data_IF_759142104884
#
_entry.id   IF_759142104884
#
_cell.length_a   1.000
_cell.length_b   1.000
_cell.length_c   1.000
_cell.angle_alpha   90.00
_cell.angle_beta   90.00
_cell.angle_gamma   90.00
#
_symmetry.space_group_name_H-M   'P 1'
#
loop_
_entity.id
_entity.type
_entity.pdbx_description
1 polymer ?
#
# COMPACT_ATOMS: atom_id res chain seq x y z
N UNK A 1 -13.49 20.58 1.22
CA UNK A 1 -14.24 19.66 0.29
C UNK A 1 -13.27 18.82 0.59
N UNK A 2 -14.25 17.82 1.45
CA UNK A 2 -13.55 16.92 1.73
C UNK A 2 -13.73 15.90 0.56
N UNK A 3 -12.21 16.01 -0.62
CA UNK A 3 -11.73 15.25 -1.75
C UNK A 3 -11.81 14.00 -1.30
N UNK A 4 -13.01 12.93 -2.28
CA UNK A 4 -13.23 11.79 -1.87
C UNK A 4 -11.89 10.73 -2.65
N UNK A 5 -11.02 10.01 -2.74
CA UNK A 5 -10.26 9.13 -2.75
C UNK A 5 -10.42 8.68 -3.79
N UNK A 6 -9.79 7.97 -4.94
CA UNK A 6 -9.79 7.10 -5.26
C UNK A 6 -9.05 5.68 -5.01
N UNK A 7 -9.24 4.30 -4.94
CA UNK A 7 -8.35 3.39 -5.02
C UNK A 7 -8.42 2.46 -6.08
N UNK A 8 -7.48 1.97 -6.26
CA UNK A 8 -7.20 0.46 -7.19
C UNK A 8 -6.58 -0.75 -6.38
N UNK A 9 -6.98 -1.51 -6.49
CA UNK A 9 -6.32 -2.91 -5.95
C UNK A 9 -5.71 -3.56 -6.96
N UNK A 10 -5.33 -5.03 -6.75
CA UNK A 10 -4.90 -6.16 -8.22
C UNK A 10 -6.39 -6.92 -7.34
N UNK A 11 -6.26 -8.64 -8.39
CA UNK A 11 -8.25 -8.93 -7.92
C UNK A 11 -8.02 -9.66 -6.47
N UNK A 12 -6.65 -9.56 -5.64
CA UNK A 12 -6.97 -10.12 -4.13
C UNK A 12 -7.84 -9.68 -3.60
N UNK A 13 -8.89 -10.92 -3.21
CA UNK A 13 -9.71 -10.89 -2.77
C UNK A 13 -9.72 -10.10 -1.25
N UNK A 14 -8.80 -10.52 -0.72
CA UNK A 14 -8.82 -9.63 0.44
C UNK A 14 -8.56 -7.67 1.13
N UNK A 15 -8.58 -7.59 -0.41
CA UNK A 15 -8.83 -6.10 -0.40
C UNK A 15 -9.89 -5.51 -0.81
N UNK A 16 -11.13 -6.51 -0.83
CA UNK A 16 -12.69 -5.74 -1.05
C UNK A 16 -12.81 -5.47 0.37
N UNK A 17 -12.87 -6.62 1.77
CA UNK A 17 -12.97 -5.94 2.76
C UNK A 17 -12.04 -5.62 3.54
N UNK A 18 -10.89 -5.33 3.52
CA UNK A 18 -10.15 -4.25 4.04
C UNK A 18 -9.88 -2.89 3.49
N UNK A 19 -10.59 -2.53 2.37
CA UNK A 19 -10.80 -1.23 1.95
C UNK A 19 -12.41 -1.11 2.50
N UNK A 20 -13.41 -1.75 2.88
CA UNK A 20 -14.79 -1.60 3.12
C UNK A 20 -14.35 -1.00 4.83
N UNK A 21 -13.53 -2.45 5.03
CA UNK A 21 -13.08 -1.91 6.90
C UNK A 21 -12.29 -0.49 6.95
N UNK A 22 -11.81 -0.08 6.30
CA UNK A 22 -10.86 1.56 6.41
C UNK A 22 -11.42 3.02 5.67
N UNK A 23 -12.34 2.73 4.60
CA UNK A 23 -13.22 3.08 4.41
C UNK A 23 -14.36 4.18 4.34
N UNK A 24 -15.01 2.47 4.34
CA UNK A 24 -16.72 2.53 4.07
C UNK A 24 -16.87 2.76 3.14
N UNK A 25 -18.05 3.82 2.75
CA UNK A 25 -18.57 4.11 1.75
C UNK A 25 -17.77 5.18 1.18
N UNK A 26 -16.74 5.70 1.68
CA UNK A 26 -16.31 7.17 1.55
C UNK A 26 -15.36 6.90 0.18
N UNK A 27 -15.47 5.96 -0.58
CA UNK A 27 -14.24 5.90 -1.37
C UNK A 27 -14.85 5.59 -2.85
N UNK A 28 -14.09 5.54 -3.92
CA UNK A 28 -14.42 5.48 -5.18
C UNK A 28 -12.87 4.41 -5.81
N UNK A 29 -13.70 2.47 -5.19
CA UNK A 29 -12.74 1.51 -5.62
C UNK A 29 -13.10 0.79 -6.41
N UNK A 30 -12.03 0.46 -7.35
CA UNK A 30 -12.28 -0.39 -8.42
C UNK A 30 -10.88 -1.47 -8.18
N UNK A 31 -11.42 -2.72 -8.36
CA UNK A 31 -10.00 -3.81 -8.79
C UNK A 31 -9.57 -3.59 -10.18
N UNK A 32 -8.15 -3.80 -10.64
CA UNK A 32 -7.99 -4.51 -11.88
C UNK A 32 -7.76 -5.71 -11.92
N UNK A 33 -7.92 -6.57 -12.45
CA UNK A 33 -7.69 -7.93 -12.64
C UNK A 33 -7.10 -8.98 -13.90
N UNK A 34 -5.84 -8.48 -13.52
CA UNK A 34 -5.07 -9.25 -15.07
C UNK A 34 -5.41 -10.85 -14.98
N UNK A 35 -5.35 -11.22 -16.40
CA UNK A 35 -5.94 -12.29 -16.77
C UNK A 35 -4.40 -13.29 -17.36
N UNK A 36 -4.64 -14.14 -16.71
CA UNK A 36 -3.21 -14.80 -17.53
C UNK A 36 -3.44 -16.30 -18.03
N UNK A 37 -2.92 -16.43 -19.39
CA UNK A 37 -2.81 -17.63 -20.13
C UNK A 37 -2.53 -19.17 -19.15
N UNK A 38 -2.95 -20.03 -20.32
CA UNK A 38 -2.78 -21.42 -19.65
C UNK A 38 -0.99 -21.36 -19.18
N UNK A 39 -0.35 -22.07 -18.75
CA UNK A 39 0.78 -22.12 -18.27
C UNK A 39 1.49 -22.65 -19.60
N UNK A 40 2.47 -22.14 -20.25
CA UNK A 40 3.00 -23.22 -21.43
C UNK A 40 3.71 -24.68 -20.79
N UNK A 41 2.92 -25.19 -21.90
CA UNK A 41 3.94 -27.07 -21.79
C UNK A 41 5.36 -27.54 -21.76
N UNK A 42 5.90 -26.40 -22.52
CA UNK A 42 7.32 -26.27 -23.39
C UNK A 42 8.16 -25.94 -21.36
N UNK A 43 9.08 -27.19 -21.71
CA UNK A 43 9.92 -26.84 -20.40
C UNK A 43 11.05 -25.89 -20.20
N UNK A 44 11.35 -25.15 -21.50
CA UNK A 44 12.14 -24.09 -21.84
C UNK A 44 11.39 -22.34 -21.08
N UNK A 45 9.86 -22.57 -21.24
CA UNK A 45 9.04 -21.50 -20.46
C UNK A 45 8.34 -21.27 -19.34
N UNK A 46 8.90 -23.26 -18.76
CA UNK A 46 8.35 -23.23 -17.35
C UNK A 46 8.74 -22.48 -16.11
N UNK A 47 9.87 -21.72 -16.42
CA UNK A 47 10.05 -20.48 -15.53
C UNK A 47 9.40 -18.99 -15.57
N UNK A 48 9.11 -19.04 -17.40
CA UNK A 48 8.72 -17.83 -17.22
C UNK A 48 7.25 -17.31 -17.01
N UNK A 49 7.23 -16.02 -16.58
CA UNK A 49 6.12 -15.05 -16.06
C UNK A 49 5.12 -15.41 -17.16
N UNK A 50 3.71 -16.39 -16.36
CA UNK A 50 2.61 -16.44 -17.60
C UNK A 50 2.48 -15.23 -17.82
N UNK A 51 1.86 -15.28 -19.67
CA UNK A 51 1.54 -13.97 -19.98
C UNK A 51 0.25 -13.49 -19.96
N UNK A 52 -0.28 -12.30 -19.81
CA UNK A 52 -0.89 -11.30 -19.57
C UNK A 52 -2.20 -11.65 -21.25
N UNK A 53 -3.13 -12.34 -20.88
CA UNK A 53 -3.68 -12.21 -22.51
C UNK A 53 -5.23 -11.40 -21.98
N UNK A 54 -5.47 -10.42 -20.98
CA UNK A 54 -6.36 -9.54 -21.00
C UNK A 54 -6.62 -8.78 -19.44
N UNK A 55 -7.05 -7.65 -19.24
CA UNK A 55 -7.62 -7.25 -18.43
C UNK A 55 -8.86 -7.31 -18.05
N UNK A 56 -9.37 -7.27 -16.80
CA UNK A 56 -10.51 -7.11 -16.12
C UNK A 56 -10.71 -6.06 -15.27
N UNK A 57 -11.33 -5.05 -15.16
CA UNK A 57 -11.63 -4.04 -14.05
C UNK A 57 -13.15 -4.27 -13.38
N UNK A 58 -13.31 -4.40 -11.74
CA UNK A 58 -14.57 -4.14 -11.31
C UNK A 58 -14.86 -3.40 -10.65
N UNK A 59 -15.75 -2.25 -10.81
CA UNK A 59 -16.13 -1.76 -9.77
C UNK A 59 -16.67 -1.82 -8.34
N UNK A 60 -15.85 -1.76 -7.19
CA UNK A 60 -16.82 -2.41 -5.95
C UNK A 60 -17.65 -1.12 -5.20
N UNK A 61 -17.08 0.30 -5.35
CA UNK A 61 -17.64 1.21 -4.67
C UNK A 61 -17.34 2.72 -5.15
N UNK A 62 -18.64 3.41 -5.41
CA UNK A 62 -18.30 4.88 -6.26
C UNK A 62 -18.53 4.59 -7.12
N UNK A 63 -17.80 5.94 -7.94
CA UNK A 63 -17.57 5.84 -9.32
C UNK A 63 -16.32 6.43 -9.65
N UNK A 64 -15.26 5.47 -9.47
CA UNK A 64 -14.08 5.27 -9.80
C UNK A 64 -13.85 5.90 -11.14
N UNK A 65 -12.67 7.04 -11.89
CA UNK A 65 -12.37 7.41 -12.69
C UNK A 65 -11.55 6.20 -13.54
N UNK A 66 -11.68 5.71 -14.77
CA UNK A 66 -11.88 4.66 -15.86
C UNK A 66 -10.13 4.91 -15.97
N UNK A 67 -9.95 6.19 -16.00
CA UNK A 67 -8.35 6.41 -16.53
C UNK A 67 -7.44 6.36 -15.70
N UNK A 68 -7.83 6.32 -14.55
CA UNK A 68 -7.02 6.27 -13.18
C UNK A 68 -7.15 4.62 -12.59
N UNK A 69 -7.38 3.83 -13.45
CA UNK A 69 -7.38 2.57 -12.69
C UNK A 69 -6.48 2.12 -13.45
N UNK A 70 -5.12 2.06 -12.27
CA UNK A 70 -4.18 0.98 -12.92
C UNK A 70 -3.72 0.64 -11.26
N UNK A 71 -3.05 -0.80 -11.12
CA UNK A 71 -2.28 -1.44 -10.25
C UNK A 71 -0.90 -0.78 -9.84
N UNK A 72 -0.54 -0.04 -10.92
CA UNK A 72 1.10 0.19 -11.15
C UNK A 72 1.47 1.18 -9.44
N UNK A 73 0.44 1.63 -8.86
CA UNK A 73 0.59 2.13 -7.50
C UNK A 73 0.64 1.68 -6.89
N UNK A 74 -0.40 0.24 -6.33
CA UNK A 74 0.23 -0.74 -5.79
C UNK A 74 1.19 -1.86 -5.52
N UNK A 75 1.38 -2.11 -6.81
CA UNK A 75 2.21 -2.70 -7.56
C UNK A 75 4.17 -2.15 -6.49
N UNK A 76 3.85 -0.58 -7.11
CA UNK A 76 5.15 0.25 -6.85
C UNK A 76 5.53 0.61 -4.76
N UNK A 77 4.18 0.40 -4.45
CA UNK A 77 4.41 0.39 -2.85
C UNK A 77 4.57 -0.97 -2.17
N UNK A 78 4.38 -2.19 -2.93
CA UNK A 78 4.49 -3.58 -2.59
C UNK A 78 6.01 -3.66 -2.51
N UNK A 79 6.89 -3.17 -3.57
CA UNK A 79 8.07 -3.04 -4.22
C UNK A 79 8.64 -2.24 -2.94
N UNK A 80 7.97 -1.09 -2.73
CA UNK A 80 9.17 -0.12 -1.54
C UNK A 80 8.68 -1.04 -0.07
N UNK A 81 8.07 -1.31 -0.09
CA UNK A 81 7.26 -1.98 0.98
C UNK A 81 8.99 -3.61 1.37
N UNK A 82 9.02 -4.19 -0.08
CA UNK A 82 9.99 -5.53 0.21
C UNK A 82 11.61 -5.10 0.20
N UNK A 83 11.63 -3.84 -0.17
CA UNK A 83 12.82 -2.95 -0.36
C UNK A 83 13.48 -2.34 1.18
N UNK A 84 12.23 -1.41 1.82
CA UNK A 84 12.44 -0.98 2.99
C UNK A 84 12.21 -1.47 4.20
N UNK A 85 11.31 -2.51 3.82
CA UNK A 85 11.38 -3.56 5.10
C UNK A 85 12.35 -5.39 5.20
N UNK A 86 13.01 -5.29 5.60
CA UNK A 86 13.14 -6.94 5.56
C UNK A 86 12.30 -8.13 5.72
N UNK A 87 11.29 -7.76 6.88
CA UNK A 87 10.55 -8.74 7.09
C UNK A 87 9.75 -9.41 5.87
N UNK A 88 9.70 -8.27 5.15
CA UNK A 88 9.14 -8.81 3.56
C UNK A 88 9.92 -9.24 2.09
N UNK A 89 11.04 -9.28 2.62
CA UNK A 89 12.00 -9.43 1.40
C UNK A 89 11.83 -11.15 1.51
N UNK A 90 11.91 -11.65 -0.04
CA UNK A 90 11.72 -13.28 -0.29
C UNK A 90 12.92 -13.89 0.07
N UNK A 91 12.82 -15.06 0.74
CA UNK A 91 14.10 -16.04 1.69
C UNK A 91 14.71 -15.42 2.44
N UNK A 92 14.06 -14.47 3.25
CA UNK A 92 15.09 -14.48 4.34
C UNK A 92 13.95 -15.05 5.60
N UNK A 93 14.97 -14.89 6.97
CA UNK A 93 14.64 -15.67 8.03
C UNK A 93 13.75 -14.73 9.06
N UNK A 94 13.56 -12.99 8.19
CA UNK A 94 13.51 -12.29 8.87
C UNK A 94 12.26 -11.96 8.93
N UNK A 95 11.47 -12.85 9.54
CA UNK A 95 9.56 -12.94 9.72
C UNK A 95 9.36 -11.98 11.22
N UNK A 96 8.21 -11.94 11.30
CA UNK A 96 7.55 -11.78 12.82
C UNK A 96 7.27 -13.06 13.14
N UNK A 97 7.37 -12.95 14.43
CA UNK A 97 6.75 -14.58 15.07
C UNK A 97 5.89 -14.25 15.81
N UNK A 98 5.37 -13.04 16.42
CA UNK A 98 4.11 -12.46 16.69
C UNK A 98 3.39 -11.34 15.71
N UNK A 99 2.03 -11.98 15.65
CA UNK A 99 1.38 -10.84 14.77
C UNK A 99 1.33 -9.21 14.72
N UNK A 100 1.39 -9.01 16.19
CA UNK A 100 1.24 -7.21 17.06
C UNK A 100 2.39 -6.79 16.33
N UNK A 101 3.45 -7.59 16.47
CA UNK A 101 4.84 -7.02 16.00
C UNK A 101 5.12 -6.80 14.56
N UNK A 102 4.43 -7.44 13.85
CA UNK A 102 3.87 -7.20 12.04
C UNK A 102 3.28 -6.56 12.19
N UNK A 103 2.59 -5.98 12.75
CA UNK A 103 1.33 -4.91 12.58
C UNK A 103 2.11 -3.31 12.96
N UNK A 104 2.47 -3.55 14.22
CA UNK A 104 3.45 -2.33 14.34
C UNK A 104 4.75 -2.09 13.51
N UNK A 105 5.47 -3.26 12.69
CA UNK A 105 6.28 -2.50 11.84
C UNK A 105 5.66 -2.36 10.87
N UNK A 106 5.26 -2.86 10.20
CA UNK A 106 4.30 -2.13 9.18
C UNK A 106 3.79 -1.00 9.46
N UNK A 107 3.15 -0.03 10.54
CA UNK A 107 2.65 0.84 11.19
C UNK A 107 3.81 1.59 11.18
N UNK A 108 5.30 1.68 11.91
CA UNK A 108 5.87 2.54 11.75
C UNK A 108 6.46 2.65 10.42
N UNK A 109 6.37 1.96 9.63
CA UNK A 109 7.07 2.08 8.07
C UNK A 109 5.93 2.82 7.58
N UNK A 110 4.93 2.91 7.58
CA UNK A 110 4.03 3.76 6.63
C UNK A 110 4.16 5.12 7.25
N UNK A 111 4.32 5.12 8.72
CA UNK A 111 4.61 6.71 9.64
C UNK A 111 5.92 7.19 8.75
N UNK A 112 6.98 6.81 9.01
CA UNK A 112 8.46 6.86 8.61
C UNK A 112 8.10 6.99 6.72
N UNK A 113 7.76 6.81 5.71
CA UNK A 113 7.14 6.86 4.45
C UNK A 113 6.62 7.85 4.25
N UNK A 114 5.24 7.54 5.16
CA UNK A 114 4.19 9.33 4.91
C UNK A 114 5.08 10.46 5.27
N UNK A 115 5.81 10.46 6.86
CA UNK A 115 5.91 11.59 7.35
C UNK A 115 7.85 12.24 7.03
N UNK A 116 8.30 11.06 6.82
CA UNK A 116 10.13 11.44 7.16
C UNK A 116 10.60 11.46 5.40
N UNK A 117 10.25 10.75 4.62
CA UNK A 117 10.85 9.96 3.44
C UNK A 117 10.19 11.23 2.48
N UNK A 118 11.31 11.93 1.57
CA UNK A 118 11.23 12.89 0.49
C UNK A 118 10.60 12.08 -0.47
N UNK A 119 9.74 12.13 -1.32
CA UNK A 119 9.14 11.21 -2.22
C UNK A 119 10.20 11.89 -3.45
N UNK A 120 10.38 11.27 -4.76
CA UNK A 120 11.39 11.83 -5.32
C UNK A 120 10.60 12.68 -6.38
N UNK A 121 9.75 12.60 -6.79
CA UNK A 121 8.50 13.13 -7.73
C UNK A 121 7.55 13.89 -6.98
N UNK A 122 7.21 13.76 -5.95
CA UNK A 122 6.81 14.91 -5.11
C UNK A 122 7.46 16.49 -4.97
N UNK A 123 8.74 15.14 -4.67
CA UNK A 123 9.84 16.35 -3.86
C UNK A 123 9.09 16.70 -2.84
N UNK A 124 8.62 16.73 -1.97
CA UNK A 124 8.35 16.33 -0.35
C UNK A 124 7.74 15.29 -0.01
N UNK A 125 7.13 14.93 1.21
CA UNK A 125 6.73 13.31 1.86
C UNK A 125 5.37 13.74 1.67
N UNK A 126 4.76 12.43 1.50
CA UNK A 126 3.48 12.71 0.96
C UNK A 126 2.24 13.11 2.00
N UNK A 127 2.65 12.90 3.16
CA UNK A 127 2.17 13.96 4.08
C UNK A 127 2.13 15.57 3.88
N UNK A 128 3.20 16.11 3.40
CA UNK A 128 2.84 17.58 2.84
C UNK A 128 1.87 17.45 1.96
N UNK A 129 2.08 16.76 0.92
CA UNK A 129 1.38 16.67 -0.22
C UNK A 129 0.01 16.62 -0.13
N UNK A 130 -0.73 15.57 1.08
CA UNK A 130 -1.46 16.01 1.39
C UNK A 130 -2.25 16.74 2.83
N UNK A 131 -1.40 17.89 2.74
CA UNK A 131 -1.50 19.25 3.50
C UNK A 131 -1.84 18.85 4.53
N UNK A 132 -1.23 17.29 5.36
CA UNK A 132 -1.64 16.83 6.88
C UNK A 132 -0.26 17.49 7.81
N UNK A 133 0.63 17.64 7.02
CA UNK A 133 1.98 18.14 8.16
C UNK A 133 2.79 19.29 6.76
N UNK A 134 3.22 20.42 7.49
CA UNK A 134 4.29 21.39 6.90
C UNK A 134 5.26 21.57 6.86
N UNK A 135 6.37 20.46 7.08
CA UNK A 135 7.63 19.90 7.10
C UNK A 135 7.70 18.35 7.01
N UNK A 136 9.30 18.28 6.60
CA UNK A 136 9.99 17.10 7.15
C UNK A 136 9.48 16.74 8.15
N UNK A 137 9.25 15.84 8.55
CA UNK A 137 9.64 15.09 10.13
C UNK A 137 10.69 14.18 10.43
N UNK A 138 11.53 14.78 11.09
CA UNK A 138 12.64 14.15 11.88
C UNK A 138 12.76 12.04 12.39
N UNK A 139 13.20 11.59 12.43
CA UNK A 139 13.22 10.17 13.00
C UNK A 139 12.84 10.75 14.69
N UNK A 140 13.31 11.43 15.22
CA UNK A 140 12.72 11.78 16.93
C UNK A 140 11.90 12.43 16.59
N UNK A 141 11.51 13.49 15.82
CA UNK A 141 9.63 13.83 15.99
C UNK A 141 8.47 12.90 15.84
N UNK A 142 8.84 12.05 14.89
CA UNK A 142 7.94 10.64 14.88
C UNK A 142 8.02 9.68 16.30
N UNK A 143 9.26 9.35 16.82
CA UNK A 143 9.19 8.97 18.17
C UNK A 143 8.43 9.68 19.53
N UNK A 144 9.28 11.21 19.56
CA UNK A 144 7.90 11.83 20.53
C UNK A 144 6.78 11.97 19.80
N UNK A 145 5.90 12.04 18.84
CA UNK A 145 4.58 12.10 18.53
C UNK A 145 4.05 10.60 18.98
N UNK A 146 4.73 9.56 19.22
CA UNK A 146 4.32 8.18 19.69
C UNK A 146 4.12 8.10 21.46
N UNK A 147 5.25 8.68 21.42
CA UNK A 147 5.51 8.56 23.27
C UNK A 147 4.22 9.46 23.65
N UNK A 148 3.94 10.85 23.25
CA UNK A 148 3.02 11.53 23.62
C UNK A 148 1.47 10.78 23.83
N UNK A 149 1.14 10.11 22.66
CA UNK A 149 -0.39 9.43 22.25
C UNK A 149 -0.26 8.42 23.79
N UNK A 150 0.56 8.00 24.05
CA UNK A 150 0.59 7.07 25.41
C UNK A 150 0.67 7.59 26.69
N UNK A 151 1.35 8.51 26.73
CA UNK A 151 0.94 9.83 28.03
C UNK A 151 -0.94 10.17 27.54
N UNK A 152 -1.09 10.50 27.28
CA UNK A 152 -2.69 11.11 26.67
C UNK A 152 -3.94 9.83 26.94
N UNK A 153 -3.65 8.69 26.76
CA UNK A 153 -4.10 7.29 27.09
C UNK A 153 -4.39 7.06 28.48
N UNK A 154 -3.45 7.39 29.29
CA UNK A 154 -3.06 7.17 30.38
C UNK A 154 -4.01 8.13 31.58
N UNK A 155 -4.53 9.11 30.70
CA UNK A 155 -5.19 10.18 31.71
C UNK A 155 -6.37 10.64 31.44
#
# INVERSE_FOLDING_TARGET
MTTRIQITTDGHRAYAGAVEGAFGMDVDYAMLIKLYGAPSDNPETRYSPATCIGIRTATLSGNPDRQHISTSYVERQNLNLRMGVRRFTRLTNAFSKKFENHCHMVGIYHAYYNFCRVHQTLRVTPAMEAGIADHVWTLQELVLFLEYKELTKVA
#
